data_IF_314193003678
#
_entry.id   IF_314193003678
#
_cell.length_a   1.000
_cell.length_b   1.000
_cell.length_c   1.000
_cell.angle_alpha   90.00
_cell.angle_beta   90.00
_cell.angle_gamma   90.00
#
_symmetry.space_group_name_H-M   'P 1'
#
loop_
_entity.id
_entity.type
_entity.pdbx_description
1 polymer ?
#
# COMPACT_ATOMS: atom_id res chain seq x y z
N UNK A 1 -18.94 24.78 -30.83
CA UNK A 1 -17.27 25.54 -30.38
C UNK A 1 -17.99 25.62 -28.70
N UNK A 2 -18.55 26.45 -28.26
CA UNK A 2 -18.76 27.45 -27.15
C UNK A 2 -19.10 26.07 -25.63
N UNK A 3 -19.59 24.65 -26.21
CA UNK A 3 -19.96 23.86 -24.75
C UNK A 3 -18.37 22.90 -24.99
N UNK A 4 -17.39 22.56 -25.89
CA UNK A 4 -16.71 21.79 -25.82
C UNK A 4 -15.28 22.67 -25.28
N UNK A 5 -15.35 23.86 -24.98
CA UNK A 5 -14.37 24.78 -24.56
C UNK A 5 -15.33 24.47 -22.80
N UNK A 6 -16.23 25.18 -22.79
CA UNK A 6 -16.67 24.70 -21.47
C UNK A 6 -16.07 23.29 -20.66
N UNK A 7 -16.64 22.11 -21.00
CA UNK A 7 -16.34 20.82 -21.04
C UNK A 7 -14.70 21.05 -20.78
N UNK A 8 -13.88 20.97 -21.41
CA UNK A 8 -12.32 21.42 -21.48
C UNK A 8 -11.65 21.78 -19.84
N UNK A 9 -12.47 23.54 -19.58
CA UNK A 9 -12.75 24.14 -18.65
C UNK A 9 -12.81 23.14 -17.17
N UNK A 10 -13.90 22.30 -16.93
CA UNK A 10 -14.86 21.56 -16.54
C UNK A 10 -13.56 20.46 -15.83
N UNK A 11 -13.05 19.74 -17.20
CA UNK A 11 -11.88 18.76 -16.72
C UNK A 11 -10.55 19.19 -16.06
N UNK A 12 -10.16 20.62 -16.67
CA UNK A 12 -8.93 21.21 -15.82
C UNK A 12 -9.28 21.47 -14.99
N UNK A 13 -10.63 22.20 -14.36
CA UNK A 13 -11.06 22.16 -12.50
C UNK A 13 -10.65 21.44 -12.18
N UNK A 14 -11.25 19.91 -12.80
CA UNK A 14 -11.03 19.01 -11.95
C UNK A 14 -9.80 17.99 -11.82
N UNK A 15 -8.88 18.24 -12.89
CA UNK A 15 -7.75 18.26 -12.55
C UNK A 15 -7.16 18.80 -11.42
N UNK A 16 -7.05 20.38 -11.40
CA UNK A 16 -6.02 20.53 -10.18
C UNK A 16 -6.64 20.84 -8.95
N UNK A 17 -8.26 20.13 -8.26
CA UNK A 17 -8.68 20.07 -7.80
C UNK A 17 -8.23 18.54 -6.94
N UNK A 18 -8.16 17.72 -7.85
CA UNK A 18 -7.55 16.01 -7.58
C UNK A 18 -6.00 16.50 -7.22
N UNK A 19 -5.28 17.33 -7.96
CA UNK A 19 -3.94 17.38 -7.41
C UNK A 19 -3.85 18.76 -6.31
N UNK A 20 -4.43 19.31 -5.98
CA UNK A 20 -4.55 20.10 -4.76
C UNK A 20 -4.95 19.14 -3.70
N UNK A 21 -5.72 18.57 -3.99
CA UNK A 21 -6.25 17.55 -2.41
C UNK A 21 -5.21 16.42 -2.45
N UNK A 22 -4.32 15.98 -3.20
CA UNK A 22 -3.83 14.96 -3.52
C UNK A 22 -2.37 15.09 -2.94
N UNK A 23 -2.03 16.70 -2.80
CA UNK A 23 -0.94 17.58 -2.39
C UNK A 23 -1.40 17.45 -0.50
N UNK A 24 -2.15 18.19 -0.76
CA UNK A 24 -2.63 18.43 0.81
C UNK A 24 -2.94 17.42 2.19
N UNK A 25 -3.43 16.48 1.34
CA UNK A 25 -3.63 15.04 2.32
C UNK A 25 -2.54 14.40 2.45
N UNK A 26 -1.62 14.74 1.79
CA UNK A 26 -0.31 13.77 1.26
C UNK A 26 0.76 14.67 2.73
N UNK A 27 0.63 15.98 3.10
CA UNK A 27 1.26 16.81 3.60
C UNK A 27 0.90 17.23 5.17
N UNK A 28 -0.14 16.46 5.33
CA UNK A 28 -1.23 17.07 6.06
C UNK A 28 -1.25 15.24 6.96
N UNK A 29 -0.91 14.40 6.44
CA UNK A 29 -1.19 12.93 6.71
C UNK A 29 0.08 12.55 6.82
N UNK A 30 1.13 12.78 5.82
CA UNK A 30 2.94 12.44 5.67
C UNK A 30 3.60 12.61 7.37
N UNK A 31 2.73 13.69 8.11
CA UNK A 31 3.39 14.45 9.26
C UNK A 31 3.94 13.35 10.34
N UNK A 32 4.91 12.96 10.60
CA UNK A 32 6.06 13.57 11.58
C UNK A 32 6.90 12.09 10.62
N UNK A 33 8.66 12.50 10.92
CA UNK A 33 9.62 11.98 10.06
C UNK A 33 10.92 12.35 11.68
N UNK A 34 10.58 10.70 12.24
CA UNK A 34 11.50 10.87 12.76
C UNK A 34 12.02 9.27 13.14
N UNK A 35 13.65 8.80 12.88
CA UNK A 35 13.96 7.47 13.18
C UNK A 35 13.45 7.05 14.74
N UNK A 36 12.79 5.72 14.46
CA UNK A 36 13.29 5.06 16.17
C UNK A 36 14.54 4.62 16.16
N UNK A 37 15.04 5.18 17.24
CA UNK A 37 16.60 5.20 17.83
C UNK A 37 17.07 3.80 17.65
N UNK A 38 17.86 3.77 16.90
CA UNK A 38 18.99 2.44 16.72
C UNK A 38 17.96 1.58 15.68
N UNK A 39 17.10 1.84 15.02
CA UNK A 39 16.37 1.08 14.20
C UNK A 39 15.93 1.53 12.66
N UNK A 40 15.75 0.39 12.23
CA UNK A 40 15.07 0.71 10.67
C UNK A 40 13.49 1.09 10.72
N UNK A 41 13.03 1.84 11.34
CA UNK A 41 11.35 1.89 11.53
C UNK A 41 11.81 3.55 11.34
N UNK A 42 10.90 4.28 11.24
CA UNK A 42 10.47 5.81 11.04
C UNK A 42 9.07 5.55 11.30
N UNK A 43 8.66 7.01 12.36
CA UNK A 43 7.47 7.08 12.79
C UNK A 43 6.63 8.18 11.44
N UNK A 44 6.86 7.37 10.14
CA UNK A 44 6.14 7.96 9.15
C UNK A 44 4.90 6.97 8.76
N UNK A 45 3.65 7.95 8.92
CA UNK A 45 2.24 7.08 8.41
C UNK A 45 2.74 7.02 6.70
N UNK A 46 2.79 5.80 5.73
CA UNK A 46 2.22 5.69 4.69
C UNK A 46 0.93 5.31 4.47
N UNK A 47 0.64 5.51 3.28
CA UNK A 47 -0.79 5.00 2.38
C UNK A 47 -0.81 3.42 2.53
N UNK A 48 -1.01 2.71 3.43
CA UNK A 48 -0.88 1.22 4.11
C UNK A 48 -2.16 0.39 3.99
N UNK A 49 -3.05 1.10 4.42
CA UNK A 49 -4.29 0.83 5.03
C UNK A 49 -4.82 0.37 3.80
N UNK A 50 -5.43 -0.78 3.76
CA UNK A 50 -5.99 -1.47 2.71
C UNK A 50 -4.95 -2.46 1.23
N UNK A 51 -3.87 -2.20 1.93
CA UNK A 51 -3.29 -3.56 0.73
C UNK A 51 -3.49 -4.66 1.14
N UNK A 52 -3.16 -5.60 -0.04
CA UNK A 52 -3.92 -7.04 0.29
C UNK A 52 -3.04 -8.18 1.16
N UNK A 53 -1.34 -7.46 0.72
CA UNK A 53 -0.40 -7.78 1.60
C UNK A 53 -0.23 -6.99 2.92
N UNK A 54 -0.70 -8.16 3.83
CA UNK A 54 -0.78 -8.09 5.18
C UNK A 54 -0.55 -9.12 6.01
N UNK A 55 0.01 -9.42 7.13
CA UNK A 55 0.25 -9.87 8.09
C UNK A 55 0.05 -9.78 9.44
N UNK A 56 -0.27 -10.55 10.52
CA UNK A 56 -0.56 -10.43 11.95
C UNK A 56 0.60 -10.95 12.64
N UNK A 57 0.96 -10.57 13.65
CA UNK A 57 1.69 -11.03 14.69
C UNK A 57 1.21 -12.15 15.74
N UNK A 58 1.53 -12.63 16.72
CA UNK A 58 1.05 -12.81 18.13
C UNK A 58 0.48 -11.92 18.71
N UNK A 59 0.53 -10.77 19.17
CA UNK A 59 0.05 -9.87 19.63
C UNK A 59 -1.25 -9.54 18.68
N UNK A 60 -0.96 -9.26 17.61
CA UNK A 60 -2.10 -9.01 16.93
C UNK A 60 -2.21 -7.81 16.38
N UNK A 61 -0.52 -6.88 16.39
CA UNK A 61 -0.16 -6.33 15.68
C UNK A 61 -0.42 -6.23 14.02
N UNK A 62 -0.86 -5.44 13.25
CA UNK A 62 -0.88 -6.06 11.24
C UNK A 62 0.09 -4.84 10.89
N UNK A 63 0.42 -5.84 9.94
CA UNK A 63 1.79 -5.54 9.23
C UNK A 63 0.89 -5.45 7.86
N UNK A 64 1.41 -3.97 7.02
CA UNK A 64 1.30 -3.82 5.44
C UNK A 64 2.34 -3.78 4.70
N UNK A 65 2.52 -4.32 3.90
CA UNK A 65 3.47 -3.96 2.48
C UNK A 65 2.90 -3.20 1.47
N UNK A 66 3.59 -2.05 1.73
CA UNK A 66 3.02 -1.02 1.01
C UNK A 66 4.18 -1.14 -0.18
N UNK A 67 3.64 -0.15 -1.42
CA UNK A 67 4.42 0.30 -2.62
C UNK A 67 5.01 1.74 -2.41
N UNK A 68 6.11 2.37 -2.18
CA UNK A 68 6.48 3.99 -2.29
C UNK A 68 6.12 4.56 -3.55
N UNK A 69 5.28 5.87 -3.38
CA UNK A 69 4.78 6.85 -4.70
C UNK A 69 6.02 7.06 -5.18
N UNK A 70 6.38 6.95 -6.78
CA UNK A 70 6.43 7.99 -7.52
C UNK A 70 7.74 8.76 -8.07
N UNK A 71 8.12 9.47 -6.63
CA UNK A 71 9.03 10.35 -6.67
C UNK A 71 10.58 9.96 -5.45
N UNK A 72 10.76 8.83 -4.83
CA UNK A 72 11.68 8.44 -3.89
C UNK A 72 12.27 6.81 -4.95
N UNK A 73 12.98 6.69 -4.88
CA UNK A 73 13.58 5.38 -5.47
C UNK A 73 12.59 3.89 -5.27
N UNK A 74 11.99 3.09 -6.17
CA UNK A 74 10.88 2.52 -5.67
C UNK A 74 11.40 1.86 -4.22
N UNK A 75 10.96 2.33 -3.35
CA UNK A 75 11.22 1.68 -2.08
C UNK A 75 9.56 0.21 -1.33
N UNK A 76 9.85 -0.29 -1.08
CA UNK A 76 8.64 -0.62 -0.43
C UNK A 76 8.93 -0.47 1.08
N UNK A 77 7.66 0.26 1.85
CA UNK A 77 7.90 -0.14 3.02
C UNK A 77 6.65 -1.08 3.97
N UNK A 78 6.84 -1.41 5.05
CA UNK A 78 6.35 -2.30 5.71
C UNK A 78 5.56 -1.28 6.65
N UNK A 79 4.57 -1.17 6.48
CA UNK A 79 3.73 0.06 7.98
C UNK A 79 3.23 -0.99 8.66
N UNK A 80 3.53 -0.66 9.74
CA UNK A 80 2.54 -1.42 11.42
C UNK A 80 1.86 -0.63 12.19
N UNK A 81 0.37 -1.66 11.94
CA UNK A 81 -0.69 -0.86 12.85
C UNK A 81 -0.48 -1.84 14.17
N UNK A 82 -0.71 -1.02 15.65
CA UNK A 82 -1.63 -1.65 16.56
C UNK A 82 -2.66 -2.77 16.60
N UNK A 83 -2.94 -3.56 17.78
CA UNK A 83 -3.85 -4.14 17.57
C UNK A 83 -5.53 -3.49 17.80
N UNK A 84 -5.46 -2.41 17.89
CA UNK A 84 -7.07 -1.92 17.82
C UNK A 84 -6.69 -0.62 16.70
N UNK A 85 -5.68 -1.06 15.85
CA UNK A 85 -5.47 -0.17 14.20
C UNK A 85 -5.14 1.12 14.49
N UNK A 86 -4.22 1.55 15.67
CA UNK A 86 -3.45 2.52 15.76
C UNK A 86 -2.09 2.72 15.00
N UNK A 87 -1.60 3.69 14.11
CA UNK A 87 -0.22 3.70 13.69
C UNK A 87 0.83 3.73 14.91
N UNK A 88 1.65 2.67 14.08
CA UNK A 88 3.13 2.71 15.24
C UNK A 88 4.04 3.13 14.27
N UNK A 89 4.77 2.50 13.41
CA UNK A 89 5.64 2.71 12.82
C UNK A 89 5.92 2.34 11.30
N UNK A 90 6.67 2.73 10.35
CA UNK A 90 7.31 1.95 9.15
C UNK A 90 8.82 1.55 8.89
N UNK A 91 8.58 0.83 8.58
CA UNK A 91 10.05 0.08 8.12
C UNK A 91 10.12 0.51 6.65
N UNK A 92 11.63 0.37 6.17
CA UNK A 92 12.03 0.67 4.75
C UNK A 92 12.96 -0.47 4.85
N UNK A 93 12.73 -1.20 4.57
CA UNK A 93 13.62 -2.70 3.65
C UNK A 93 13.86 -2.03 2.17
N UNK A 94 15.24 -2.22 2.27
CA UNK A 94 15.71 -2.24 1.02
C UNK A 94 15.51 -3.20 0.15
N UNK A 95 14.07 -3.03 -0.82
CA UNK A 95 13.66 -4.16 -1.28
C UNK A 95 13.24 -3.83 -3.00
N UNK A 96 13.05 -4.44 -3.92
CA UNK A 96 12.64 -4.64 -4.99
C UNK A 96 11.07 -4.87 -5.46
N UNK A 97 10.84 -4.56 -6.37
CA UNK A 97 9.36 -4.94 -6.55
C UNK A 97 8.82 -6.52 -6.81
N UNK A 98 7.85 -6.71 -5.99
CA UNK A 98 7.28 -8.07 -6.08
C UNK A 98 7.53 -8.63 -4.55
N UNK A 99 7.87 -7.79 -3.51
CA UNK A 99 8.56 -8.50 -2.21
C UNK A 99 6.75 -8.63 -1.64
N UNK A 100 7.06 -9.46 -0.67
CA UNK A 100 6.09 -10.19 0.01
C UNK A 100 6.40 -9.39 1.95
N UNK A 101 5.67 -9.88 2.68
CA UNK A 101 6.03 -10.09 3.91
C UNK A 101 5.05 -11.27 4.99
N UNK A 102 5.75 -11.54 5.85
CA UNK A 102 5.65 -13.08 6.32
C UNK A 102 6.10 -12.43 7.83
N UNK A 103 5.28 -12.52 9.22
CA UNK A 103 5.43 -12.45 10.17
C UNK A 103 5.78 -14.10 11.02
N UNK A 104 6.77 -14.41 11.57
CA UNK A 104 7.19 -15.90 11.81
C UNK A 104 6.78 -15.53 13.38
N UNK A 105 6.22 -17.06 13.78
CA UNK A 105 5.46 -17.44 14.84
C UNK A 105 6.35 -17.74 15.83
N UNK A 106 6.27 -17.07 17.54
CA UNK A 106 6.79 -17.48 18.40
C UNK A 106 7.63 -16.58 19.06
N UNK A 107 8.35 -15.64 17.23
CA UNK A 107 9.34 -14.61 17.60
C UNK A 107 9.12 -13.43 17.13
N UNK A 108 8.00 -13.43 16.49
CA UNK A 108 7.40 -11.95 15.57
C UNK A 108 8.54 -11.55 14.83
N UNK A 109 9.78 -12.14 14.60
CA UNK A 109 10.00 -11.33 13.82
C UNK A 109 9.86 -11.06 11.85
N UNK A 110 9.91 -10.35 11.50
CA UNK A 110 9.61 -9.45 10.17
C UNK A 110 10.16 -9.91 9.47
N UNK A 111 9.85 -11.17 8.67
CA UNK A 111 10.42 -11.45 7.20
C UNK A 111 9.70 -10.61 5.81
N UNK A 112 10.63 -10.28 5.14
CA UNK A 112 10.46 -9.49 3.82
C UNK A 112 10.97 -10.74 2.94
N UNK A 113 10.66 -10.61 2.18
CA UNK A 113 10.58 -11.86 0.72
C UNK A 113 10.61 -11.11 -0.82
N UNK A 114 12.16 -10.54 -0.82
CA UNK A 114 12.25 -10.18 -2.06
C UNK A 114 12.50 -10.91 -3.61
N UNK A 115 11.26 -11.52 -3.91
CA UNK A 115 10.92 -12.14 -5.36
C UNK A 115 11.64 -11.83 -6.02
N UNK A 116 12.58 -10.65 -6.83
CA UNK A 116 13.46 -10.37 -7.71
C UNK A 116 15.14 -10.50 -7.58
N UNK A 117 15.17 -10.27 -6.12
CA UNK A 117 16.21 -10.53 -5.69
C UNK A 117 16.88 -11.90 -5.40
N UNK A 118 15.50 -12.87 -5.26
CA UNK A 118 15.96 -13.90 -4.54
C UNK A 118 16.32 -13.94 -3.61
N UNK A 119 15.81 -12.85 -2.39
CA UNK A 119 16.23 -13.13 -0.68
C UNK A 119 15.42 -12.85 0.00
N UNK A 120 15.88 -13.37 1.53
CA UNK A 120 15.04 -13.05 2.18
C UNK A 120 15.74 -12.32 3.37
N UNK A 121 15.18 -11.11 3.90
CA UNK A 121 15.53 -9.91 4.86
C UNK A 121 14.52 -10.47 6.40
N UNK A 122 15.23 -10.22 6.94
CA UNK A 122 14.69 -10.93 8.49
C UNK A 122 14.81 -9.55 9.62
N UNK A 123 14.07 -8.95 9.86
CA UNK A 123 14.26 -7.85 11.00
C UNK A 123 13.70 -8.39 12.52
N UNK A 124 14.37 -8.47 13.83
CA UNK A 124 13.46 -8.90 14.56
C UNK A 124 12.28 -8.15 14.63
N UNK A 125 11.53 -8.09 16.22
CA UNK A 125 10.41 -7.68 16.33
C UNK A 125 10.48 -5.98 16.35
N UNK A 126 11.90 -5.61 17.20
CA UNK A 126 12.39 -4.21 17.06
C UNK A 126 13.13 -3.30 15.57
N UNK A 127 12.88 -4.20 14.35
CA UNK A 127 13.57 -3.83 13.33
C UNK A 127 14.69 -3.69 13.23
N UNK A 128 15.29 -4.24 13.94
CA UNK A 128 16.94 -4.63 13.70
C UNK A 128 16.99 -5.85 12.68
N UNK A 129 17.95 -5.79 11.83
CA UNK A 129 18.66 -6.65 10.61
C UNK A 129 19.06 -7.84 11.33
N UNK A 130 18.59 -8.80 11.35
CA UNK A 130 18.77 -9.98 12.35
C UNK A 130 19.32 -10.31 10.68
N UNK A 131 18.91 -10.78 9.37
CA UNK A 131 19.70 -11.33 8.56
C UNK A 131 19.24 -10.91 6.83
N UNK A 132 20.32 -10.97 5.80
CA UNK A 132 20.01 -11.02 4.93
C UNK A 132 21.00 -12.22 4.48
N UNK A 133 19.79 -13.28 3.47
CA UNK A 133 20.28 -14.04 2.88
C UNK A 133 19.56 -14.36 1.49
N UNK A 134 20.31 -15.34 0.43
CA UNK A 134 19.54 -16.13 -0.73
C UNK A 134 18.46 -17.04 0.02
N UNK A 135 17.08 -16.82 -0.77
CA UNK A 135 16.30 -17.74 -0.23
C UNK A 135 16.74 -19.41 -1.10
N UNK A 136 16.23 -20.03 -0.17
CA UNK A 136 15.88 -21.43 -0.23
C UNK A 136 14.73 -22.32 -0.62
N UNK A 137 14.47 -23.28 -1.55
CA UNK A 137 12.99 -24.10 -1.61
C UNK A 137 12.53 -24.10 -0.25
N UNK A 138 13.71 -24.81 1.43
CA UNK A 138 13.31 -24.98 2.26
C UNK A 138 12.29 -24.09 2.99
N UNK A 139 13.57 -22.29 2.97
CA UNK A 139 12.91 -21.15 3.39
C UNK A 139 11.28 -20.97 2.62
N UNK A 140 11.36 -20.87 1.57
CA UNK A 140 9.62 -20.76 0.92
C UNK A 140 8.85 -22.06 1.36
N UNK A 141 9.42 -23.14 1.55
CA UNK A 141 8.17 -23.86 2.20
C UNK A 141 7.95 -23.72 3.84
N UNK A 142 9.02 -23.33 4.11
CA UNK A 142 8.88 -23.36 5.90
C UNK A 142 8.44 -22.04 6.34
N UNK A 143 8.47 -20.57 5.41
CA UNK A 143 7.96 -19.95 5.70
C UNK A 143 6.33 -19.47 4.84
N UNK A 144 5.92 -20.40 4.44
CA UNK A 144 4.72 -20.60 3.51
C UNK A 144 4.82 -19.25 2.46
N UNK A 145 6.12 -19.14 1.79
CA UNK A 145 6.25 -18.46 0.39
C UNK A 145 5.56 -18.79 -0.53
N UNK A 146 5.06 -19.90 -1.07
CA UNK A 146 4.63 -20.26 -2.14
C UNK A 146 3.62 -19.68 -3.32
N UNK A 147 2.78 -18.63 -2.34
CA UNK A 147 2.11 -17.94 -2.71
C UNK A 147 1.88 -16.68 -3.03
N UNK A 148 3.73 -16.45 -2.71
CA UNK A 148 3.63 -14.47 -2.68
C UNK A 148 4.25 -14.63 -4.83
N UNK A 149 3.67 -14.55 -5.53
CA UNK A 149 3.80 -14.17 -6.89
C UNK A 149 2.14 -13.86 -7.39
N UNK A 150 2.39 -12.48 -8.06
CA UNK A 150 1.94 -11.84 -8.66
C UNK A 150 0.51 -11.26 -8.42
N UNK A 151 -0.25 -12.25 -7.65
CA UNK A 151 -1.23 -11.37 -7.12
C UNK A 151 -1.96 -11.79 -5.86
N UNK A 152 -0.94 -11.40 -4.74
CA UNK A 152 -1.14 -12.09 -3.33
C UNK A 152 -2.73 -11.39 -3.03
N UNK A 153 -3.50 -11.98 -2.62
CA UNK A 153 -5.01 -11.95 -3.04
C UNK A 153 -5.61 -12.42 -1.32
N UNK A 154 -4.86 -12.72 -0.54
CA UNK A 154 -5.06 -12.95 0.65
C UNK A 154 -6.07 -12.17 1.61
N UNK A 155 -7.13 -12.39 1.09
CA UNK A 155 -8.05 -11.56 2.05
C UNK A 155 -8.40 -12.18 3.61
N UNK A 156 -8.17 -13.37 3.90
CA UNK A 156 -7.95 -14.43 4.82
C UNK A 156 -6.96 -14.64 5.30
N UNK A 157 -6.20 -14.36 6.20
CA UNK A 157 -4.86 -14.42 7.41
C UNK A 157 -5.53 -15.57 8.77
N UNK A 158 -5.02 -16.89 8.67
CA UNK A 158 -5.15 -17.43 10.03
C UNK A 158 -3.53 -17.18 10.71
N UNK A 159 -3.84 -17.35 12.06
CA UNK A 159 -2.64 -17.01 13.26
C UNK A 159 -3.34 -17.60 14.50
N UNK A 160 -3.01 -19.05 14.95
CA UNK A 160 -3.36 -19.74 15.83
C UNK A 160 -4.75 -19.88 15.59
N UNK A 161 -5.25 -19.51 17.40
CA UNK A 161 -6.90 -19.09 16.91
C UNK A 161 -7.63 -18.22 16.57
N UNK A 162 -6.69 -17.05 15.81
CA UNK A 162 -7.30 -15.98 15.18
C UNK A 162 -7.67 -16.36 13.65
N UNK A 163 -8.50 -15.57 13.28
CA UNK A 163 -8.85 -15.24 12.09
C UNK A 163 -8.99 -13.78 11.16
N UNK A 164 -8.24 -13.65 10.38
CA UNK A 164 -7.95 -12.16 10.16
C UNK A 164 -8.66 -12.06 8.58
N UNK A 165 -9.75 -11.16 8.81
CA UNK A 165 -10.66 -11.14 7.64
C UNK A 165 -10.29 -9.85 6.64
N UNK A 166 -10.19 -9.75 5.73
CA UNK A 166 -9.71 -8.23 4.76
C UNK A 166 -10.93 -8.11 3.81
N UNK A 167 -12.13 -7.23 4.18
CA UNK A 167 -12.85 -6.98 3.53
C UNK A 167 -13.01 -5.64 3.08
N UNK A 168 -12.67 -5.33 1.57
CA UNK A 168 -12.62 -3.89 1.22
C UNK A 168 -11.40 -2.48 2.13
N UNK A 169 -10.57 -3.63 2.76
CA UNK A 169 -9.31 -2.29 3.98
C UNK A 169 -10.12 -2.54 5.08
N UNK A 170 -11.36 -3.01 5.24
CA UNK A 170 -11.30 -3.36 6.84
C UNK A 170 -11.40 -4.64 6.93
N UNK A 171 -10.33 -4.61 8.27
CA UNK A 171 -10.02 -5.78 8.86
C UNK A 171 -10.77 -6.38 10.18
N UNK A 172 -11.27 -7.71 9.81
CA UNK A 172 -12.17 -7.71 11.04
C UNK A 172 -10.87 -9.36 11.82
N UNK A 173 -11.19 -9.52 12.70
CA UNK A 173 -10.87 -10.40 13.25
C UNK A 173 -11.63 -11.64 13.80
N UNK A 174 -11.66 -12.59 14.08
CA UNK A 174 -12.85 -13.70 14.58
C UNK A 174 -11.96 -14.72 15.50
N UNK A 175 -12.31 -14.85 17.04
CA UNK A 175 -12.21 -16.48 17.66
C UNK A 175 -13.74 -16.35 18.04
N UNK A 176 -13.31 -18.04 18.06
CA UNK A 176 -14.42 -18.58 18.78
C UNK A 176 -15.82 -18.25 18.42
N UNK A 177 -16.07 -17.46 16.90
CA UNK A 177 -17.09 -17.32 16.20
C UNK A 177 -17.37 -15.61 16.80
N UNK A 178 -16.76 -15.17 17.16
CA UNK A 178 -17.55 -13.43 17.60
C UNK A 178 -15.73 -12.59 16.73
N UNK A 179 -16.70 -11.92 15.93
CA UNK A 179 -15.58 -10.64 14.73
C UNK A 179 -15.84 -9.70 15.69
N UNK A 180 -14.62 -9.00 15.47
CA UNK A 180 -14.55 -7.54 16.11
C UNK A 180 -13.49 -6.89 14.88
N UNK A 181 -14.02 -5.80 14.66
CA UNK A 181 -13.08 -4.72 13.92
C UNK A 181 -12.09 -4.24 14.24
N UNK A 182 -10.83 -4.58 13.66
CA UNK A 182 -9.66 -4.48 14.26
C UNK A 182 -9.14 -3.43 13.86
N UNK A 183 -9.55 -3.20 12.47
CA UNK A 183 -8.89 -1.82 11.25
C UNK A 183 -9.86 -1.37 10.65
N UNK A 184 -9.49 -0.54 10.17
CA UNK A 184 -10.16 0.29 8.89
C UNK A 184 -9.72 1.19 8.32
N UNK A 185 -9.67 1.34 6.97
CA UNK A 185 -8.48 1.77 5.96
C UNK A 185 -9.11 3.28 6.72
N UNK A 186 -8.29 4.63 7.20
CA UNK A 186 -8.83 5.78 7.56
C UNK A 186 -9.00 6.58 6.69
N UNK A 187 -10.07 7.32 6.66
CA UNK A 187 -10.93 8.24 5.89
C UNK A 187 -10.26 9.09 4.78
N UNK A 188 -9.50 9.01 5.27
CA UNK A 188 -8.23 10.42 4.38
C UNK A 188 -7.49 9.44 3.39
N UNK A 189 -6.94 8.16 3.82
CA UNK A 189 -6.28 7.54 2.44
C UNK A 189 -7.21 7.19 1.58
N UNK A 190 -8.48 7.03 2.10
CA UNK A 190 -9.52 6.80 0.99
C UNK A 190 -9.94 7.84 0.11
N UNK A 191 -9.86 9.24 0.77
CA UNK A 191 -9.89 10.55 0.29
C UNK A 191 -9.32 10.72 -0.74
N UNK A 192 -7.41 10.03 -0.70
CA UNK A 192 -6.65 10.30 -0.95
C UNK A 192 -6.83 9.85 -2.33
N UNK A 193 -6.86 8.36 -2.17
CA UNK A 193 -7.32 7.76 -3.48
C UNK A 193 -8.39 7.95 -4.52
N UNK A 194 -9.19 8.67 -4.11
CA UNK A 194 -10.63 9.30 -4.59
C UNK A 194 -9.86 10.24 -5.46
N UNK A 195 -9.24 11.13 -4.74
CA UNK A 195 -8.21 12.22 -5.24
C UNK A 195 -7.75 12.17 -6.17
N UNK A 196 -6.84 10.75 -6.17
CA UNK A 196 -5.92 10.31 -7.08
C UNK A 196 -6.46 9.90 -8.57
N UNK A 197 -7.70 9.37 -8.36
CA UNK A 197 -8.45 8.61 -9.34
C UNK A 197 -9.26 9.61 -9.94
N UNK A 198 -9.40 11.24 -9.29
CA UNK A 198 -9.94 12.05 -10.21
C UNK A 198 -9.19 13.22 -10.88
N UNK A 199 -8.06 12.79 -10.37
CA UNK A 199 -6.69 13.58 -11.01
C UNK A 199 -6.65 12.46 -12.23
N UNK A 200 -6.45 11.15 -12.47
CA UNK A 200 -5.96 10.60 -13.76
C UNK A 200 -6.91 10.44 -14.73
N UNK A 201 -8.54 10.53 -13.96
CA UNK A 201 -9.64 10.53 -15.30
C UNK A 201 -9.53 11.82 -16.00
N UNK A 202 -9.71 12.92 -15.00
CA UNK A 202 -9.69 14.60 -15.33
C UNK A 202 -8.30 14.64 -16.46
N UNK A 203 -7.01 13.73 -16.55
CA UNK A 203 -5.89 13.89 -17.08
C UNK A 203 -5.99 13.58 -18.52
N UNK A 204 -6.32 12.04 -18.65
CA UNK A 204 -7.23 11.42 -20.00
C UNK A 204 -8.30 12.16 -20.25
N UNK A 205 -9.32 12.16 -20.00
CA UNK A 205 -10.10 13.22 -20.23
C UNK A 205 -9.61 14.64 -21.38
N UNK A 206 -8.87 15.77 -20.65
CA UNK A 206 -8.38 16.55 -21.34
C UNK A 206 -7.20 15.98 -22.35
N UNK A 207 -6.75 14.79 -22.43
CA UNK A 207 -5.77 14.26 -23.37
C UNK A 207 -6.63 14.11 -24.60
N UNK A 208 -7.58 13.01 -24.53
CA UNK A 208 -8.73 12.65 -25.27
C UNK A 208 -9.36 13.76 -26.09
N UNK A 209 -10.27 14.68 -25.39
CA UNK A 209 -10.95 15.74 -25.64
C UNK A 209 -9.82 17.24 -26.30
N UNK A 210 -8.81 17.00 -26.02
CA UNK A 210 -7.67 18.01 -26.41
C UNK A 210 -6.70 17.43 -27.60
N UNK A 211 -6.85 16.35 -27.91
CA UNK A 211 -5.57 16.32 -28.93
C UNK A 211 -6.09 14.65 -29.77
N UNK A 212 -6.94 13.90 -29.26
CA UNK A 212 -7.21 12.93 -29.61
C UNK A 212 -8.19 13.08 -30.97
N UNK A 213 -9.51 13.63 -30.53
CA UNK A 213 -10.58 13.82 -31.07
C UNK A 213 -10.53 14.95 -31.98
N UNK A 214 -9.60 15.87 -31.77
CA UNK A 214 -9.44 17.03 -32.54
C UNK A 214 -8.70 16.39 -34.19
N UNK A 215 -7.56 15.68 -34.06
CA UNK A 215 -6.93 14.78 -35.02
C UNK A 215 -7.89 13.77 -35.52
N UNK A 216 -8.71 13.48 -35.02
CA UNK A 216 -9.79 12.10 -35.51
C UNK A 216 -10.62 13.14 -36.83
N UNK A 217 -10.94 14.15 -36.22
CA UNK A 217 -11.89 15.08 -37.22
C UNK A 217 -11.28 15.65 -38.37
N UNK A 218 -9.97 15.98 -38.14
CA UNK A 218 -9.06 16.59 -39.11
C UNK A 218 -8.58 15.16 -40.81
N UNK A 219 -8.64 13.78 -39.75
CA UNK A 219 -7.99 13.13 -40.85
C UNK A 219 -9.44 12.40 -41.52
N UNK A 220 -10.69 12.53 -40.86
CA UNK A 220 -11.90 11.85 -41.56
C UNK A 220 -12.58 13.27 -42.28
N UNK A 221 -12.05 14.21 -42.29
CA UNK A 221 -13.05 15.18 -42.44
C UNK A 221 -14.77 15.85 -42.08
N UNK A 222 -14.85 15.36 -40.79
CA UNK A 222 -16.12 15.46 -40.07
C UNK A 222 -15.81 17.51 -40.11
N UNK A 223 -16.65 18.12 -40.37
CA UNK A 223 -16.70 19.65 -39.72
C UNK A 223 -17.30 19.38 -38.37
#
# INVERSE_FOLDING_TARGET
MKRKKFFLIILFLMFIMGLAGTIILGETFGGYHGKVEGTNFVLEEWVGAGSKRYDADDEGNLYFLVQGGMFEKQSYAVVIYGPTGQYKYTLYPEVSVGTAIRIRSGDNHILVYDSKAEELIEFDDKGFLVTKKAITENDIKNYDLTNFGSDYTETIRNRGEFVYKNDFGTIRRSINGKEIVVFTVPTWQVLYKIFDIIKYISLAGLFVFGFVIPVIRKTNGYK
#
